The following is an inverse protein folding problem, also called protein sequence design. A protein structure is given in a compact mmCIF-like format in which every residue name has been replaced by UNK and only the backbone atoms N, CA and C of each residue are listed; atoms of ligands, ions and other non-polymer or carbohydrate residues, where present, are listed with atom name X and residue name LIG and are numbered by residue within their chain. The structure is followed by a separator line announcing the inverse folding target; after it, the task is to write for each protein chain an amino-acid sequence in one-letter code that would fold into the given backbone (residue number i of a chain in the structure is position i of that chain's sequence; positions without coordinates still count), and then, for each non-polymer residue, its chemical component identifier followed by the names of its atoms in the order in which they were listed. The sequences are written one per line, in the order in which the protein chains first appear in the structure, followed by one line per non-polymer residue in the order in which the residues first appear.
data_IF_381653447388
#
_entry.id   IF_381653447388
#
_cell.length_a   1.000
_cell.length_b   1.000
_cell.length_c   1.000
_cell.angle_alpha   90.00
_cell.angle_beta   90.00
_cell.angle_gamma   90.00
#
_symmetry.space_group_name_H-M   'P 1'
#
loop_
_entity.id
_entity.type
_entity.pdbx_description
1 polymer ?
#
# COMPACT_ATOMS: atom_id res chain seq x y z
N UNK A 1 -8.56 -17.03 8.35
CA UNK A 1 -9.36 -15.86 8.51
C UNK A 1 -8.25 -14.96 9.35
N UNK A 2 -8.13 -13.85 8.97
CA UNK A 2 -7.14 -13.00 10.06
C UNK A 2 -7.90 -11.78 10.54
N UNK A 3 -8.65 -12.42 11.24
CA UNK A 3 -9.68 -12.28 12.13
C UNK A 3 -9.34 -11.07 13.07
N UNK A 4 -8.11 -10.95 13.86
CA UNK A 4 -7.07 -10.28 14.59
C UNK A 4 -6.46 -8.95 14.13
N UNK A 5 -6.10 -9.05 12.63
CA UNK A 5 -4.76 -8.02 11.91
C UNK A 5 -5.71 -7.01 11.80
N UNK A 6 -5.39 -6.09 12.68
CA UNK A 6 -5.42 -4.75 12.74
C UNK A 6 -4.60 -3.74 12.02
N UNK A 7 -3.13 -4.02 11.88
CA UNK A 7 -2.09 -3.20 11.12
C UNK A 7 -1.31 -4.20 10.26
N UNK A 8 -0.58 -3.77 9.55
CA UNK A 8 -0.41 -4.28 8.31
C UNK A 8 0.79 -3.45 7.64
N UNK A 9 2.13 -3.86 7.59
CA UNK A 9 3.42 -3.07 6.81
C UNK A 9 3.52 -4.11 5.78
N UNK A 10 3.96 -3.42 4.56
CA UNK A 10 4.34 -4.06 3.21
C UNK A 10 4.82 -3.28 3.18
N UNK A 11 6.38 -3.92 2.72
CA UNK A 11 7.94 -3.31 2.21
C UNK A 11 8.22 -3.77 0.88
N UNK A 12 8.90 -2.99 0.14
CA UNK A 12 9.49 -3.11 -1.38
C UNK A 12 8.58 -3.61 -1.64
N UNK A 13 7.77 -3.41 -1.90
CA UNK A 13 6.02 -3.28 -3.10
C UNK A 13 6.41 -3.03 -4.50
N UNK A 14 6.57 -3.98 -5.53
CA UNK A 14 6.59 -3.16 -6.90
C UNK A 14 5.23 -2.89 -7.95
N UNK A 15 3.66 -3.37 -6.98
CA UNK A 15 2.77 -3.31 -7.86
C UNK A 15 2.81 -4.38 -8.46
N UNK A 16 3.12 -5.64 -8.53
CA UNK A 16 3.30 -6.82 -9.82
C UNK A 16 1.42 -7.43 -9.92
N UNK A 17 1.47 -8.04 -10.50
CA UNK A 17 0.23 -8.54 -10.32
C UNK A 17 -0.34 -9.89 -9.22
N UNK A 18 0.31 -10.39 -9.31
CA UNK A 18 0.67 -11.25 -7.82
C UNK A 18 0.33 -10.70 -6.06
N UNK A 19 1.00 -9.44 -6.22
CA UNK A 19 1.43 -8.24 -4.96
C UNK A 19 0.04 -7.68 -4.93
N UNK A 20 -0.51 -7.37 -6.37
CA UNK A 20 -1.81 -6.46 -5.89
C UNK A 20 -3.06 -7.64 -5.89
N UNK A 21 -3.19 -8.67 -6.15
CA UNK A 21 -3.91 -10.00 -5.96
C UNK A 21 -4.11 -10.80 -4.34
N UNK A 22 -2.49 -10.33 -3.83
CA UNK A 22 -2.39 -10.43 -2.22
C UNK A 22 -3.12 -9.56 -1.65
N UNK A 23 -2.83 -7.98 -1.94
CA UNK A 23 -3.78 -6.89 -1.20
C UNK A 23 -5.34 -7.05 -1.63
N UNK A 24 -5.81 -7.48 -2.69
CA UNK A 24 -6.99 -7.64 -2.65
C UNK A 24 -7.41 -8.95 -1.08
N UNK A 25 -6.74 -10.01 -1.43
CA UNK A 25 -6.77 -11.41 -0.79
C UNK A 25 -6.85 -10.53 0.48
N UNK A 26 -5.74 -10.02 1.22
CA UNK A 26 -5.61 -9.32 2.66
C UNK A 26 -6.59 -8.57 3.32
N UNK A 27 -7.17 -7.40 2.37
CA UNK A 27 -8.71 -7.15 2.49
C UNK A 27 -9.61 -7.37 3.31
N UNK A 28 -10.03 -8.96 2.14
CA UNK A 28 -10.91 -9.65 2.52
C UNK A 28 -10.64 -11.15 3.79
N UNK A 29 -9.56 -11.32 4.06
CA UNK A 29 -9.33 -12.22 5.09
C UNK A 29 -8.88 -11.40 6.16
N UNK A 30 -8.45 -10.11 6.22
CA UNK A 30 -8.25 -8.86 7.22
C UNK A 30 -9.30 -8.09 7.51
N UNK A 31 -10.40 -8.99 8.35
CA UNK A 31 -11.85 -8.10 8.32
C UNK A 31 -11.73 -6.71 9.00
N UNK A 32 -10.88 -6.74 10.07
CA UNK A 32 -10.91 -5.98 11.11
C UNK A 32 -9.22 -5.07 11.34
N UNK A 33 -8.60 -4.86 9.69
CA UNK A 33 -8.03 -4.00 9.59
C UNK A 33 -7.84 -2.64 9.76
N UNK A 34 -7.19 -1.99 10.38
CA UNK A 34 -7.47 -0.36 10.52
C UNK A 34 -6.99 0.38 9.90
N UNK A 35 -5.05 -0.30 9.78
CA UNK A 35 -4.04 0.27 9.35
C UNK A 35 -3.23 -0.82 8.02
N UNK A 36 -3.00 0.31 7.05
CA UNK A 36 -2.18 -0.77 6.00
C UNK A 36 -0.57 0.68 5.97
N UNK A 37 0.39 0.42 5.93
CA UNK A 37 1.60 1.23 5.59
C UNK A 37 1.96 0.13 4.13
N UNK A 38 2.42 1.11 3.45
CA UNK A 38 3.11 0.15 1.88
C UNK A 38 4.03 0.83 1.63
N UNK A 39 5.16 0.66 1.35
CA UNK A 39 6.18 0.93 1.43
C UNK A 39 6.88 0.56 -0.18
N UNK A 40 6.89 1.40 -1.30
CA UNK A 40 6.92 1.36 -2.49
C UNK A 40 9.02 0.86 -3.02
N UNK A 41 9.26 -0.05 -3.59
CA UNK A 41 10.32 -0.55 -3.92
C UNK A 41 11.25 0.54 -4.62
N UNK A 42 12.61 0.96 -4.55
CA UNK A 42 13.08 2.23 -4.83
C UNK A 42 13.13 2.44 -6.25
N UNK A 43 12.62 1.21 -7.08
CA UNK A 43 13.09 1.78 -8.64
C UNK A 43 11.42 1.89 -9.12
N UNK A 44 10.79 2.09 -8.04
CA UNK A 44 9.22 2.20 -8.47
C UNK A 44 9.11 3.83 -8.88
N UNK A 45 8.68 4.41 -10.02
CA UNK A 45 8.73 6.42 -10.21
C UNK A 45 7.52 6.82 -9.50
N UNK A 46 7.23 7.88 -9.23
CA UNK A 46 6.29 8.69 -8.28
C UNK A 46 5.11 8.42 -9.32
N UNK A 47 5.11 8.19 -10.44
CA UNK A 47 3.86 8.33 -11.49
C UNK A 47 3.29 6.82 -11.25
N UNK A 48 4.22 5.62 -11.33
CA UNK A 48 3.22 4.33 -10.96
C UNK A 48 3.06 4.12 -9.62
N UNK A 49 3.78 4.57 -8.80
CA UNK A 49 3.23 4.61 -7.20
C UNK A 49 1.85 5.11 -6.93
N UNK A 50 1.69 6.45 -7.66
CA UNK A 50 0.20 7.30 -7.79
C UNK A 50 -0.85 5.94 -8.41
N UNK A 51 -0.47 5.77 -9.55
CA UNK A 51 -1.24 4.89 -10.03
C UNK A 51 -1.72 3.73 -8.91
N UNK A 52 -0.74 2.90 -8.43
CA UNK A 52 -0.96 2.27 -7.58
C UNK A 52 -1.11 2.15 -6.65
N UNK A 53 -1.55 3.88 -5.81
CA UNK A 53 -1.89 4.19 -4.47
C UNK A 53 -3.50 4.40 -4.55
N UNK A 54 -3.84 4.64 -6.16
CA UNK A 54 -5.42 4.63 -6.57
C UNK A 54 -6.15 3.62 -7.08
N UNK A 55 -4.83 2.03 -7.33
CA UNK A 55 -5.71 1.05 -7.90
C UNK A 55 -5.94 0.79 -6.22
N UNK A 56 -4.90 0.33 -5.14
CA UNK A 56 -5.10 0.13 -3.84
C UNK A 56 -6.38 0.55 -2.93
N UNK A 57 -6.69 1.81 -3.13
CA UNK A 57 -7.79 2.51 -2.63
C UNK A 57 -8.82 2.14 -3.02
N UNK A 58 -9.17 2.14 -4.71
CA UNK A 58 -10.11 1.72 -5.57
C UNK A 58 -11.28 0.09 -4.91
N UNK A 59 -10.09 -0.18 -4.41
CA UNK A 59 -10.69 -1.84 -3.54
C UNK A 59 -10.62 -1.59 -2.04
N UNK A 60 -9.79 -1.08 -1.02
CA UNK A 60 -10.14 -0.50 0.23
C UNK A 60 -11.33 0.02 0.85
N UNK A 61 -11.45 -0.62 1.99
CA UNK A 61 -12.92 0.11 2.93
C UNK A 61 -12.63 1.31 3.31
N UNK A 62 -12.82 2.12 3.68
CA UNK A 62 -12.92 3.37 4.19
C UNK A 62 -12.50 3.23 5.65
N UNK A 63 -12.81 2.70 5.67
CA UNK A 63 -12.14 2.35 7.71
C UNK A 63 -10.54 2.34 7.76
N UNK A 64 -9.92 2.10 6.36
CA UNK A 64 -8.46 1.43 6.75
C UNK A 64 -7.67 2.59 6.50
N UNK A 65 -7.11 3.36 7.38
CA UNK A 65 -5.87 4.45 7.31
C UNK A 65 -4.44 3.39 6.61
N UNK A 66 -4.41 4.10 5.49
CA UNK A 66 -3.32 3.93 4.08
C UNK A 66 -2.00 5.00 4.67
N UNK A 67 -1.42 4.64 4.33
CA UNK A 67 0.62 5.23 4.16
C UNK A 67 0.51 4.54 3.36
N UNK A 68 1.21 5.44 2.30
CA UNK A 68 2.48 5.46 1.14
C UNK A 68 3.45 6.08 1.38
N UNK A 69 4.90 5.14 0.60
CA UNK A 69 5.99 5.83 1.36
C UNK A 69 7.15 5.64 -0.32
N UNK A 70 7.91 6.08 -0.79
CA UNK A 70 8.35 6.07 -2.02
C UNK A 70 10.20 6.06 -1.30
N UNK A 71 10.81 5.64 -2.11
CA UNK A 71 12.54 6.25 -2.22
C UNK A 71 13.01 7.21 -3.05
N UNK A 72 13.30 8.43 -2.60
CA UNK A 72 14.28 9.09 -3.36
C UNK A 72 15.49 9.17 -4.12
N UNK A 73 16.09 9.45 -4.74
CA UNK A 73 17.57 9.10 -5.05
C UNK A 73 18.58 8.40 -3.88
N UNK A 74 18.40 9.13 -3.00
CA UNK A 74 19.32 9.07 -2.10
C UNK A 74 18.72 8.02 -0.51
N UNK A 75 18.27 7.53 -1.30
CA UNK A 75 17.02 6.38 0.05
C UNK A 75 16.30 6.82 0.63
N UNK A 76 16.28 8.25 0.15
CA UNK A 76 15.08 8.63 1.26
C UNK A 76 13.83 8.59 1.75
N UNK A 77 13.20 7.71 2.65
CA UNK A 77 11.70 7.34 2.33
C UNK A 77 11.66 8.32 2.86
N UNK A 78 10.02 8.79 2.35
CA UNK A 78 9.07 9.78 2.24
C UNK A 78 7.83 9.91 1.88
N UNK A 79 6.67 9.88 2.88
CA UNK A 79 5.53 9.98 3.25
C UNK A 79 4.70 9.83 1.47
N UNK A 80 4.58 9.64 0.76
CA UNK A 80 3.69 10.10 -0.48
C UNK A 80 2.20 10.71 0.00
N UNK A 81 2.06 12.26 -0.08
CA UNK A 81 0.64 12.76 -0.09
C UNK A 81 0.12 13.00 -1.29
N UNK A 82 -1.08 12.97 -1.95
CA UNK A 82 -1.61 13.09 -2.67
C UNK A 82 -1.93 14.58 -2.46
N UNK A 83 -1.07 14.89 -3.85
CA UNK A 83 -1.45 16.87 -4.01
C UNK A 83 -2.18 16.17 -5.18
N UNK A 84 -3.82 17.13 -4.97
CA UNK A 84 -4.36 17.36 -5.98
C UNK A 84 -4.11 17.76 -7.28
#
# INVERSE_FOLDING_TARGET
MLNRLQEVEITEFRGSENEVTFMKLLFSWATVLKKLTVTFKSLVTESIAKELCLVLQSFSRPEISMKFYIYYKDKIKVRYVHED
#
